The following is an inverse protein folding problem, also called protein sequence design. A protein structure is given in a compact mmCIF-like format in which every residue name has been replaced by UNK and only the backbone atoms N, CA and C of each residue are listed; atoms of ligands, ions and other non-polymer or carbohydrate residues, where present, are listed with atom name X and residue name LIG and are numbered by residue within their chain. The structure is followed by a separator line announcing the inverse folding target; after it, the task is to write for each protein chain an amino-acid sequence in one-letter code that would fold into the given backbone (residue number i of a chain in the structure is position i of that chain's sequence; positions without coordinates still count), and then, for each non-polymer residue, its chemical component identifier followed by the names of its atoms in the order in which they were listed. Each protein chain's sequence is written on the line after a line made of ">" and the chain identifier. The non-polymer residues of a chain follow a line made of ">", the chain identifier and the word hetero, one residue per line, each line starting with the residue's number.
data_IF_822554117619
#
_entry.id   IF_822554117619
#
_cell.length_a   1.000
_cell.length_b   1.000
_cell.length_c   1.000
_cell.angle_alpha   90.00
_cell.angle_beta   90.00
_cell.angle_gamma   90.00
#
_symmetry.space_group_name_H-M   'P 1'
#
loop_
_entity.id
_entity.type
_entity.pdbx_description
1 polymer ?
#
# COMPACT_ATOMS: atom_id res chain seq x y z
N UNK A 1 50.09 6.44 -64.00
CA UNK A 1 50.27 6.21 -62.73
C UNK A 1 49.62 6.71 -62.04
N UNK A 2 50.34 8.03 -61.52
CA UNK A 2 50.38 9.00 -60.00
C UNK A 2 49.08 9.55 -60.74
N UNK A 3 48.35 10.04 -61.43
CA UNK A 3 46.95 10.68 -61.52
C UNK A 3 45.48 9.37 -62.03
N UNK A 4 45.95 8.22 -61.72
CA UNK A 4 44.94 6.90 -61.71
C UNK A 4 44.94 6.59 -60.48
N UNK A 5 46.10 6.40 -59.80
CA UNK A 5 46.34 6.62 -58.28
C UNK A 5 45.36 7.14 -57.28
N UNK A 6 45.91 8.79 -57.90
CA UNK A 6 45.05 10.04 -57.03
C UNK A 6 43.36 9.83 -57.51
N UNK A 7 42.78 9.76 -58.74
CA UNK A 7 41.65 9.52 -59.13
C UNK A 7 40.71 8.34 -58.33
N UNK A 8 41.69 7.53 -58.25
CA UNK A 8 40.86 6.43 -57.13
C UNK A 8 41.20 6.60 -55.82
N UNK A 9 41.75 7.31 -55.16
CA UNK A 9 42.31 7.71 -53.72
C UNK A 9 40.51 8.43 -54.01
N UNK A 10 40.83 9.73 -54.62
CA UNK A 10 39.48 10.48 -54.69
C UNK A 10 38.00 9.83 -54.78
N UNK A 11 37.85 8.61 -55.36
CA UNK A 11 36.45 8.24 -55.68
C UNK A 11 36.37 7.21 -53.91
N UNK A 12 37.21 6.59 -53.73
CA UNK A 12 37.22 5.60 -52.57
C UNK A 12 37.03 6.48 -51.18
N UNK A 13 37.76 7.83 -51.21
CA UNK A 13 37.38 9.06 -49.76
C UNK A 13 35.53 9.67 -50.63
N UNK A 14 35.16 9.58 -51.54
CA UNK A 14 33.89 9.78 -51.62
C UNK A 14 32.76 8.85 -51.35
N UNK A 15 33.49 7.95 -51.50
CA UNK A 15 32.66 6.52 -51.34
C UNK A 15 32.37 6.30 -49.36
N UNK A 16 33.82 6.83 -48.88
CA UNK A 16 33.63 6.70 -47.63
C UNK A 16 33.24 8.19 -47.05
N UNK A 17 32.87 9.33 -47.13
CA UNK A 17 32.27 10.41 -46.86
C UNK A 17 31.06 9.76 -46.91
N UNK A 18 30.21 9.23 -48.54
CA UNK A 18 28.72 9.48 -48.18
C UNK A 18 29.19 8.14 -47.31
N UNK A 19 29.25 6.95 -46.77
CA UNK A 19 28.54 5.72 -45.38
C UNK A 19 28.74 6.63 -44.86
N UNK A 20 29.99 7.59 -43.99
CA UNK A 20 29.89 8.49 -43.15
C UNK A 20 28.28 8.92 -42.87
N UNK A 21 28.25 9.99 -43.84
CA UNK A 21 26.61 10.56 -43.65
C UNK A 21 25.69 9.80 -43.74
N UNK A 22 25.18 8.55 -44.27
CA UNK A 22 24.42 7.60 -44.34
C UNK A 22 24.43 6.75 -43.08
N UNK A 23 25.38 6.89 -42.29
CA UNK A 23 25.40 6.07 -40.73
C UNK A 23 25.61 7.38 -39.77
N UNK A 24 25.39 8.65 -40.07
CA UNK A 24 25.28 9.51 -39.27
C UNK A 24 23.73 9.87 -38.78
N UNK A 25 23.06 9.87 -40.35
CA UNK A 25 21.15 9.62 -40.83
C UNK A 25 20.41 8.72 -39.76
N UNK A 26 21.16 7.32 -39.78
CA UNK A 26 20.96 6.63 -39.63
C UNK A 26 20.67 5.91 -37.84
N UNK A 27 21.89 6.86 -37.44
CA UNK A 27 22.20 6.92 -35.84
C UNK A 27 21.17 7.99 -35.15
N UNK A 28 20.74 9.00 -35.97
CA UNK A 28 19.80 10.41 -35.96
C UNK A 28 18.17 9.67 -35.44
N UNK A 29 18.10 9.09 -36.71
CA UNK A 29 16.62 8.01 -36.45
C UNK A 29 16.47 7.40 -35.71
N UNK A 30 17.45 6.29 -35.83
CA UNK A 30 17.89 5.64 -33.93
C UNK A 30 17.16 5.85 -32.65
N UNK A 31 18.41 7.65 -32.48
CA UNK A 31 18.32 8.08 -31.69
C UNK A 31 16.80 8.54 -31.31
N UNK A 32 16.27 9.30 -31.92
CA UNK A 32 15.36 9.46 -32.26
C UNK A 32 13.80 8.46 -31.68
N UNK A 33 13.92 7.60 -32.58
CA UNK A 33 12.58 6.37 -32.50
C UNK A 33 12.89 5.34 -31.85
N UNK A 34 13.87 4.98 -31.38
CA UNK A 34 13.97 3.80 -30.44
C UNK A 34 14.78 4.85 -28.92
N UNK A 35 15.74 5.16 -28.90
CA UNK A 35 16.47 5.77 -27.78
C UNK A 35 15.89 6.59 -26.93
N UNK A 36 15.15 7.54 -27.39
CA UNK A 36 14.39 8.36 -26.85
C UNK A 36 12.94 8.35 -26.05
N UNK A 37 12.35 7.41 -26.88
CA UNK A 37 11.32 6.38 -26.26
C UNK A 37 11.56 5.56 -25.00
N UNK A 38 13.10 5.12 -25.24
CA UNK A 38 13.51 4.05 -24.21
C UNK A 38 13.94 4.74 -22.72
N UNK A 39 14.51 5.59 -22.78
CA UNK A 39 15.16 6.91 -22.08
C UNK A 39 13.53 6.93 -21.27
N UNK A 40 12.47 7.51 -21.88
CA UNK A 40 11.42 8.27 -21.34
C UNK A 40 10.53 7.13 -20.62
N UNK A 41 10.47 5.95 -21.01
CA UNK A 41 9.59 4.68 -20.47
C UNK A 41 10.76 4.52 -19.12
N UNK A 42 11.90 4.33 -18.94
CA UNK A 42 12.82 3.98 -18.15
C UNK A 42 12.63 5.31 -16.95
N UNK A 43 12.58 6.55 -17.36
CA UNK A 43 12.65 7.58 -16.69
C UNK A 43 11.13 7.44 -15.72
N UNK A 44 9.91 7.09 -16.44
CA UNK A 44 8.89 6.85 -15.79
C UNK A 44 8.61 5.72 -14.51
N UNK A 45 9.24 4.72 -15.12
CA UNK A 45 9.53 3.72 -14.61
C UNK A 45 10.25 3.66 -12.99
N UNK A 46 11.08 4.51 -13.28
CA UNK A 46 12.20 4.76 -12.40
C UNK A 46 11.54 5.72 -11.32
N UNK A 47 10.43 6.22 -11.62
CA UNK A 47 9.73 7.52 -11.10
C UNK A 47 8.39 6.60 -10.23
N UNK A 48 7.84 5.50 -10.11
CA UNK A 48 6.80 5.41 -9.41
C UNK A 48 7.07 5.24 -8.35
N UNK A 49 5.76 5.86 -7.36
CA UNK A 49 5.94 5.88 -6.09
C UNK A 49 4.47 5.23 -5.74
N UNK A 50 4.83 4.51 -4.54
CA UNK A 50 3.45 3.66 -4.59
C UNK A 50 3.02 4.59 -3.22
N UNK A 51 1.65 4.89 -3.19
CA UNK A 51 0.67 5.95 -2.37
C UNK A 51 0.22 7.03 -3.38
N UNK A 52 1.07 7.65 -4.52
CA UNK A 52 0.57 8.21 -5.40
C UNK A 52 0.33 7.66 -7.03
N UNK A 53 -0.74 8.82 -7.90
CA UNK A 53 -1.47 8.35 -8.97
C UNK A 53 0.16 8.24 -9.55
N UNK A 54 0.04 7.00 -10.16
CA UNK A 54 0.79 7.52 -11.24
C UNK A 54 0.54 6.72 -12.69
N UNK A 55 0.90 7.67 -13.97
CA UNK A 55 0.26 8.03 -14.96
C UNK A 55 0.35 7.01 -16.21
N UNK A 56 -0.63 6.50 -16.78
CA UNK A 56 -0.28 5.10 -17.68
C UNK A 56 0.19 5.96 -18.77
N UNK A 57 1.58 5.62 -19.93
CA UNK A 57 2.36 5.84 -20.95
C UNK A 57 1.45 5.64 -21.75
N UNK A 58 0.90 6.66 -22.87
CA UNK A 58 0.07 6.95 -23.91
C UNK A 58 0.90 6.67 -25.13
N UNK A 59 0.94 5.34 -25.56
CA UNK A 59 1.53 5.28 -27.27
C UNK A 59 0.51 4.94 -28.53
N UNK A 60 1.13 5.84 -29.79
CA UNK A 60 0.07 5.77 -30.36
C UNK A 60 0.44 4.56 -31.49
N UNK A 61 1.53 4.22 -31.93
CA UNK A 61 2.29 3.66 -32.76
C UNK A 61 1.75 1.53 -32.10
N UNK A 62 1.34 0.82 -33.11
CA UNK A 62 1.80 -0.87 -32.65
C UNK A 62 2.73 -1.44 -33.22
N UNK A 63 4.15 -1.04 -32.58
CA UNK A 63 5.59 -1.54 -32.97
C UNK A 63 6.09 -2.35 -31.41
N UNK A 64 6.80 -2.10 -31.25
CA UNK A 64 7.80 -3.65 -30.33
C UNK A 64 7.75 -2.42 -29.22
N UNK A 65 8.30 -0.77 -29.06
CA UNK A 65 7.44 0.08 -27.98
C UNK A 65 6.49 -0.12 -27.86
N UNK A 66 5.69 0.12 -28.46
CA UNK A 66 3.88 0.13 -27.87
C UNK A 66 3.82 -1.40 -27.20
N UNK A 67 4.44 -2.41 -27.52
CA UNK A 67 4.37 -3.41 -26.35
C UNK A 67 4.85 -3.40 -25.03
N UNK A 68 6.07 -2.61 -25.48
CA UNK A 68 6.37 -2.52 -23.48
C UNK A 68 6.15 -1.83 -22.68
N UNK A 69 4.91 -0.72 -23.49
CA UNK A 69 4.40 -0.04 -22.87
C UNK A 69 3.19 -0.30 -22.59
N UNK A 70 2.51 -1.22 -23.14
CA UNK A 70 1.16 -1.80 -22.46
C UNK A 70 1.71 -2.74 -21.31
N UNK A 71 2.77 -3.82 -21.57
CA UNK A 71 3.27 -3.92 -20.89
C UNK A 71 3.73 -3.87 -19.30
N UNK A 72 4.12 -2.43 -19.52
CA UNK A 72 4.22 -1.47 -18.39
C UNK A 72 3.48 -1.32 -17.85
N UNK A 73 2.24 -0.47 -18.36
CA UNK A 73 0.65 -0.04 -18.06
C UNK A 73 -0.13 -1.22 -17.35
N UNK A 74 -0.07 -2.56 -17.73
CA UNK A 74 -0.58 -3.67 -17.52
C UNK A 74 0.16 -4.35 -16.01
N UNK A 75 1.62 -4.04 -15.79
CA UNK A 75 2.61 -4.26 -14.06
C UNK A 75 2.08 -2.95 -13.63
N UNK A 76 1.84 -1.70 -13.89
CA UNK A 76 1.06 -0.85 -13.13
C UNK A 76 0.28 -0.90 -12.73
N UNK A 77 -0.95 -1.08 -13.37
CA UNK A 77 -2.42 -1.85 -12.63
C UNK A 77 -1.88 -3.18 -11.98
N UNK A 78 -1.61 -3.80 -11.97
CA UNK A 78 -1.13 -5.01 -11.21
C UNK A 78 -0.35 -4.50 -9.58
N UNK A 79 -0.10 -3.39 -10.47
CA UNK A 79 1.04 -2.88 -8.32
C UNK A 79 -0.19 -2.24 -7.70
N UNK A 80 -0.47 -1.01 -8.47
CA UNK A 80 -1.95 -0.76 -7.59
C UNK A 80 -2.99 -1.76 -6.93
N UNK A 81 -2.99 -2.31 -7.72
CA UNK A 81 -3.91 -3.57 -7.32
C UNK A 81 -3.38 -4.04 -6.27
N UNK A 82 -2.09 -4.83 -6.44
CA UNK A 82 -1.85 -5.89 -5.33
C UNK A 82 -1.36 -5.25 -4.00
N UNK A 83 -1.23 -3.30 -4.29
CA UNK A 83 -1.17 -2.42 -2.77
C UNK A 83 -2.29 -2.60 -2.52
N UNK A 84 -3.40 -2.26 -2.91
CA UNK A 84 -4.61 -1.71 -2.34
C UNK A 84 -5.28 -3.27 -1.31
N UNK A 85 -5.27 -4.18 -2.11
CA UNK A 85 -5.26 -5.72 -1.49
C UNK A 85 -4.32 -5.85 -0.49
N UNK A 86 -3.02 -6.04 -0.50
CA UNK A 86 -2.23 -5.85 0.84
C UNK A 86 -2.79 -5.00 1.60
N UNK A 87 -2.99 -3.47 1.83
CA UNK A 87 -3.51 -2.46 2.62
C UNK A 87 -4.47 -2.84 3.40
N UNK A 88 -5.91 -3.74 2.57
CA UNK A 88 -7.00 -4.45 3.06
C UNK A 88 -6.88 -5.40 4.44
N UNK A 89 -5.79 -6.40 3.07
CA UNK A 89 -5.34 -7.40 4.08
C UNK A 89 -4.50 -7.18 5.54
N UNK A 90 -3.90 -5.98 5.57
CA UNK A 90 -3.26 -5.56 6.93
C UNK A 90 -4.39 -5.08 7.83
N UNK A 91 -5.05 -4.25 7.30
CA UNK A 91 -5.92 -3.82 8.35
C UNK A 91 -7.19 -4.79 8.68
N UNK A 92 -7.67 -5.74 7.79
CA UNK A 92 -8.42 -6.85 8.12
C UNK A 92 -7.25 -7.78 9.62
N UNK A 93 -6.21 -8.17 9.13
CA UNK A 93 -5.85 -8.70 10.26
C UNK A 93 -5.76 -8.18 11.74
N UNK A 94 -4.39 -6.80 11.56
CA UNK A 94 -4.55 -5.72 12.86
C UNK A 94 -6.76 -5.33 13.67
N UNK A 95 -7.31 -5.22 12.55
CA UNK A 95 -8.83 -5.30 13.04
C UNK A 95 -9.35 -6.85 13.85
N UNK A 96 -9.02 -8.20 13.20
CA UNK A 96 -9.20 -9.22 13.87
C UNK A 96 -8.39 -9.75 15.01
N UNK A 97 -6.83 -9.11 14.97
CA UNK A 97 -6.47 -9.50 16.29
C UNK A 97 -7.17 -8.05 17.49
N UNK A 98 -7.31 -7.09 17.29
CA UNK A 98 -7.63 -5.93 18.14
C UNK A 98 -9.20 -7.04 18.62
N UNK A 99 -9.89 -7.30 17.56
CA UNK A 99 -11.10 -7.63 18.44
C UNK A 99 -11.32 -8.85 18.95
N UNK A 100 -10.49 -9.84 19.12
CA UNK A 100 -9.60 -11.19 19.57
C UNK A 100 -9.69 -10.42 21.14
N UNK A 101 -8.47 -9.07 20.98
CA UNK A 101 -8.18 -8.29 22.50
C UNK A 101 -9.36 -8.19 23.50
N UNK A 102 -10.11 -7.45 22.34
CA UNK A 102 -11.27 -6.49 22.97
C UNK A 102 -12.07 -8.03 23.61
N UNK A 103 -12.52 -9.03 22.98
CA UNK A 103 -12.96 -10.30 23.69
C UNK A 103 -12.85 -10.47 24.86
N UNK A 104 -11.42 -10.66 25.03
CA UNK A 104 -10.55 -11.41 25.99
C UNK A 104 -10.65 -10.25 27.34
N UNK A 105 -10.38 -8.99 26.59
CA UNK A 105 -10.82 -8.06 28.06
C UNK A 105 -12.09 -7.69 28.35
N UNK A 106 -13.22 -8.21 27.60
CA UNK A 106 -14.29 -7.87 28.02
C UNK A 106 -14.80 -8.86 28.81
N UNK A 107 -14.35 -10.43 28.92
CA UNK A 107 -14.24 -11.32 29.43
C UNK A 107 -13.63 -11.51 30.73
N UNK A 108 -13.05 -10.04 31.53
CA UNK A 108 -12.12 -10.32 32.34
C UNK A 108 -12.88 -9.83 33.09
N UNK A 109 -13.33 -8.66 33.28
CA UNK A 109 -14.51 -8.02 34.25
C UNK A 109 -15.46 -8.53 34.32
N UNK A 110 -16.40 -9.39 33.33
CA UNK A 110 -17.85 -9.69 33.30
C UNK A 110 -17.77 -11.58 34.53
N UNK A 111 -16.19 -12.29 34.32
CA UNK A 111 -16.43 -13.44 34.91
C UNK A 111 -16.43 -12.91 36.25
N UNK A 112 -15.76 -11.74 37.42
CA UNK A 112 -15.83 -11.27 38.37
C UNK A 112 -16.82 -10.80 39.04
N UNK A 113 -17.70 -9.80 37.89
CA UNK A 113 -18.77 -9.41 38.20
C UNK A 113 -20.01 -10.48 38.04
N UNK A 114 -19.87 -11.56 37.64
CA UNK A 114 -21.03 -12.54 37.87
C UNK A 114 -20.52 -13.61 39.06
N UNK A 115 -19.49 -13.64 39.63
CA UNK A 115 -19.48 -14.14 40.72
C UNK A 115 -19.61 -13.58 42.21
N UNK A 116 -19.15 -12.11 42.02
CA UNK A 116 -19.81 -11.26 43.03
C UNK A 116 -20.73 -11.09 43.28
N UNK A 117 -21.89 -10.96 42.21
CA UNK A 117 -23.73 -10.75 42.08
C UNK A 117 -24.02 -12.30 42.38
N UNK A 118 -23.33 -13.81 42.53
CA UNK A 118 -23.45 -14.73 43.21
C UNK A 118 -23.24 -14.95 44.40
N UNK A 119 -21.82 -14.60 44.85
CA UNK A 119 -21.79 -14.22 46.36
C UNK A 119 -22.98 -13.38 46.92
N UNK A 120 -23.34 -12.22 46.22
CA UNK A 120 -24.14 -11.39 47.27
C UNK A 120 -25.32 -11.98 46.96
N UNK A 121 -26.23 -12.98 45.78
CA UNK A 121 -27.37 -13.52 45.81
C UNK A 121 -27.25 -14.90 47.47
N UNK A 122 -26.34 -15.36 47.23
CA UNK A 122 -26.16 -16.41 48.56
C UNK A 122 -26.11 -15.59 49.89
N UNK A 123 -25.59 -14.56 49.92
CA UNK A 123 -25.41 -13.10 50.93
C UNK A 123 -26.63 -13.26 51.91
N UNK A 124 -27.36 -13.03 50.48
CA UNK A 124 -29.11 -12.33 51.12
C UNK A 124 -29.89 -13.65 51.39
N UNK A 125 -29.70 -14.56 50.73
CA UNK A 125 -30.40 -15.62 51.51
C UNK A 125 -29.95 -16.66 52.79
N UNK A 126 -28.52 -16.20 52.96
CA UNK A 126 -28.31 -16.39 54.25
C UNK A 126 -28.47 -15.80 55.57
N UNK A 127 -29.24 -14.44 55.00
CA UNK A 127 -29.63 -13.46 56.01
C UNK A 127 -28.05 -12.89 56.80
N UNK A 128 -27.04 -12.69 55.95
CA UNK A 128 -26.01 -12.54 56.70
C UNK A 128 -26.28 -10.96 57.42
N UNK A 129 -25.83 -10.72 58.37
CA UNK A 129 -25.86 -9.30 59.17
C UNK A 129 -25.37 -8.12 58.55
N UNK A 130 -24.35 -8.24 58.04
CA UNK A 130 -23.34 -7.23 56.88
C UNK A 130 -23.99 -7.21 55.66
N UNK A 131 -25.17 -7.63 55.47
CA UNK A 131 -25.82 -7.34 54.11
C UNK A 131 -25.67 -6.20 53.24
N UNK A 132 -26.26 -4.87 54.06
CA UNK A 132 -25.60 -3.56 53.67
C UNK A 132 -24.53 -3.45 53.11
N UNK A 133 -23.84 -3.54 54.07
CA UNK A 133 -22.12 -3.47 53.35
C UNK A 133 -21.66 -3.86 52.32
N UNK A 134 -22.00 -5.82 52.56
CA UNK A 134 -21.81 -5.99 51.25
C UNK A 134 -22.32 -5.40 49.73
N UNK A 135 -23.68 -5.30 50.03
CA UNK A 135 -24.38 -4.48 48.88
C UNK A 135 -23.73 -3.70 48.52
N UNK A 136 -23.75 -2.33 49.03
CA UNK A 136 -22.45 -1.33 48.15
C UNK A 136 -21.65 -1.62 48.01
N UNK A 137 -20.67 -2.14 48.33
CA UNK A 137 -19.62 -2.72 48.05
C UNK A 137 -19.41 -3.75 46.50
N UNK A 138 -20.19 -4.75 46.48
CA UNK A 138 -20.70 -4.98 45.22
C UNK A 138 -21.43 -4.30 43.95
N UNK A 139 -22.01 -3.25 44.59
CA UNK A 139 -22.58 -2.34 43.84
C UNK A 139 -21.08 -1.17 43.10
N UNK A 140 -20.68 -0.72 44.10
CA UNK A 140 -19.53 -0.04 43.92
C UNK A 140 -18.65 -0.49 42.31
N UNK A 141 -18.04 -1.71 43.28
CA UNK A 141 -17.28 -2.47 41.98
C UNK A 141 -18.22 -2.80 40.81
N UNK A 142 -18.62 -2.99 40.50
CA UNK A 142 -19.90 -3.53 39.06
C UNK A 142 -19.87 -2.31 38.37
N UNK A 143 -19.67 -0.78 39.00
CA UNK A 143 -20.11 0.59 38.35
C UNK A 143 -18.33 0.88 37.93
N UNK A 144 -17.60 0.53 38.54
CA UNK A 144 -15.93 0.32 38.00
C UNK A 144 -15.47 -0.53 37.21
N UNK A 145 -16.32 -2.00 37.27
CA UNK A 145 -15.86 -2.64 36.13
C UNK A 145 -16.58 -2.30 34.58
N UNK A 146 -18.03 -1.73 34.87
CA UNK A 146 -18.52 -0.70 33.59
C UNK A 146 -18.01 0.40 33.00
N UNK A 147 -17.08 0.94 33.87
CA UNK A 147 -16.90 2.31 33.23
C UNK A 147 -15.41 1.63 32.60
N UNK A 148 -14.64 0.61 32.92
CA UNK A 148 -13.80 -0.10 32.25
C UNK A 148 -14.55 -0.63 30.95
N UNK A 149 -15.08 -1.48 31.12
CA UNK A 149 -16.13 -2.07 29.82
C UNK A 149 -16.22 -0.69 28.97
N UNK A 150 -16.96 0.33 29.23
CA UNK A 150 -17.13 1.44 28.59
C UNK A 150 -15.74 2.08 28.30
N UNK A 151 -14.54 2.05 28.47
CA UNK A 151 -13.31 2.61 28.12
C UNK A 151 -12.85 1.77 26.99
N UNK A 152 -12.64 0.78 27.29
CA UNK A 152 -12.19 -0.42 25.98
C UNK A 152 -13.39 -0.25 24.97
N UNK A 153 -14.55 -0.82 24.94
CA UNK A 153 -15.73 -0.25 23.75
C UNK A 153 -14.91 1.13 23.19
N UNK A 154 -14.90 2.62 23.93
CA UNK A 154 -14.57 3.67 23.16
C UNK A 154 -13.18 3.54 22.41
N UNK A 155 -12.10 3.27 23.19
CA UNK A 155 -10.62 2.79 22.25
C UNK A 155 -10.73 2.10 21.02
N UNK A 156 -11.89 1.06 21.48
CA UNK A 156 -11.78 -0.11 20.13
C UNK A 156 -12.98 0.91 18.98
N UNK A 157 -14.11 1.91 19.30
CA UNK A 157 -14.65 2.31 18.30
C UNK A 157 -13.60 3.73 18.00
N UNK A 158 -12.85 4.30 18.44
CA UNK A 158 -11.85 4.77 17.91
C UNK A 158 -10.78 4.51 17.13
N UNK A 159 -10.45 3.51 17.06
CA UNK A 159 -9.21 2.55 16.32
C UNK A 159 -9.84 2.62 14.69
N UNK A 160 -11.54 1.84 15.08
CA UNK A 160 -12.41 1.78 13.71
C UNK A 160 -12.21 3.10 12.81
N UNK A 161 -11.94 4.32 13.26
CA UNK A 161 -12.05 5.59 12.94
C UNK A 161 -10.48 6.06 13.00
N UNK A 162 -9.77 4.91 11.48
CA UNK A 162 -8.46 5.45 11.12
C UNK A 162 -8.85 6.44 10.14
N UNK A 163 -8.31 7.84 10.09
CA UNK A 163 -8.43 8.40 8.72
C UNK A 163 -7.69 7.49 7.43
N UNK A 164 -8.97 7.23 6.45
CA UNK A 164 -7.93 7.22 5.24
C UNK A 164 -6.84 7.97 5.37
N UNK A 165 -5.52 7.78 5.06
CA UNK A 165 -4.34 8.24 4.54
C UNK A 165 -4.50 9.66 4.05
N UNK A 166 -4.66 11.15 4.08
CA UNK A 166 -4.70 12.16 3.60
C UNK A 166 -3.65 12.44 3.12
N UNK A 167 -3.42 11.66 1.70
CA UNK A 167 -2.62 12.10 0.90
C UNK A 167 -1.62 13.47 0.55
N UNK A 168 -0.84 13.82 1.32
CA UNK A 168 -0.17 15.05 1.52
C UNK A 168 0.18 15.45 -0.36
N UNK A 169 -0.11 16.49 -0.45
CA UNK A 169 -0.11 17.20 -1.68
C UNK A 169 1.20 17.54 -2.09
#
# INVERSE_FOLDING_TARGET
>A
MQAEISSFLIALINVYVLLLLIAAIIALIVSRNITGPLTTIAGTFKSIQLGRKNEPIAWPHQDEIGLLVDAYNDMLLQLETSAKLLANTERESAWRDMAKQVAHEIKNPLTPMRLSIQHLQRAISDKRPDIDLLTARVARTMMEQIDNLSFIASEFSNFAVMPKAQNET
#
